data_IF_411838106826
#
_entry.id   IF_411838106826
#
_cell.length_a   1.000
_cell.length_b   1.000
_cell.length_c   1.000
_cell.angle_alpha   90.00
_cell.angle_beta   90.00
_cell.angle_gamma   90.00
#
_symmetry.space_group_name_H-M   'P 1'
#
loop_
_entity.id
_entity.type
_entity.pdbx_description
1 polymer ?
#
# COMPACT_ATOMS: atom_id res chain seq x y z
N UNK A 1 11.85 20.23 29.33
CA UNK A 1 11.04 19.39 29.21
C UNK A 1 10.66 18.38 28.47
N UNK A 2 10.72 17.21 28.29
CA UNK A 2 10.98 16.34 27.01
C UNK A 2 9.62 15.99 26.95
N UNK A 3 9.13 16.51 25.71
CA UNK A 3 7.63 15.76 25.14
C UNK A 3 7.92 14.38 24.82
N UNK A 4 7.08 13.42 26.14
CA UNK A 4 6.60 12.21 25.69
C UNK A 4 5.83 11.66 24.83
N UNK A 5 6.49 10.98 23.44
CA UNK A 5 5.73 10.11 23.11
C UNK A 5 4.35 10.16 22.60
N UNK A 6 3.96 10.46 21.69
CA UNK A 6 2.79 10.45 20.54
C UNK A 6 4.03 10.62 19.12
N UNK A 7 4.32 9.54 18.87
CA UNK A 7 4.61 8.86 17.82
C UNK A 7 3.43 8.41 16.87
N UNK A 8 2.59 9.14 16.54
CA UNK A 8 1.08 8.53 15.52
C UNK A 8 1.67 7.75 14.95
N UNK A 9 1.65 6.82 15.05
CA UNK A 9 2.17 5.45 14.07
C UNK A 9 0.97 5.38 12.89
N UNK A 10 1.60 5.32 11.40
CA UNK A 10 0.77 5.15 9.81
C UNK A 10 0.10 3.89 10.37
N UNK A 11 -1.13 3.88 10.05
CA UNK A 11 -1.98 3.03 10.13
C UNK A 11 -2.26 1.91 8.59
N UNK A 12 -3.41 1.21 8.99
CA UNK A 12 -3.49 0.69 7.53
C UNK A 12 -5.26 0.75 7.36
N UNK A 13 -5.07 -0.05 5.93
CA UNK A 13 -7.04 0.36 5.93
C UNK A 13 -7.30 -1.05 5.60
N UNK A 14 -8.29 -1.54 6.59
CA UNK A 14 -9.43 -2.33 6.22
C UNK A 14 -9.86 -2.77 4.75
N UNK A 15 -9.87 -4.23 5.01
CA UNK A 15 -9.97 -4.45 3.36
C UNK A 15 -11.61 -3.75 2.54
N UNK A 16 -12.30 -4.25 3.17
CA UNK A 16 -13.73 -3.80 3.14
C UNK A 16 -13.65 -2.30 2.58
N UNK A 17 -13.11 -1.28 3.36
CA UNK A 17 -12.88 0.03 3.39
C UNK A 17 -11.93 0.32 2.24
N UNK A 18 -10.93 -0.70 1.83
CA UNK A 18 -10.24 -0.62 0.68
C UNK A 18 -10.77 -0.55 -0.44
N UNK A 19 -11.99 -1.70 -0.80
CA UNK A 19 -12.67 -1.99 -1.90
C UNK A 19 -13.47 -0.89 -1.93
N UNK A 20 -14.31 -0.06 -0.75
CA UNK A 20 -15.31 0.96 -1.26
C UNK A 20 -14.38 2.06 -1.86
N UNK A 21 -13.65 2.05 -0.83
CA UNK A 21 -12.71 3.53 -1.49
C UNK A 21 -12.01 3.67 -3.06
N UNK A 22 -11.77 2.45 -3.49
CA UNK A 22 -11.41 2.22 -4.84
C UNK A 22 -12.76 2.22 -6.12
N UNK A 23 -13.80 1.95 -5.51
CA UNK A 23 -14.99 2.25 -6.56
C UNK A 23 -15.54 3.31 -6.38
N UNK A 24 -15.01 3.88 -5.45
CA UNK A 24 -15.33 5.75 -4.98
C UNK A 24 -14.62 6.17 -5.86
N UNK A 25 -13.26 6.09 -6.21
CA UNK A 25 -12.41 6.68 -6.71
C UNK A 25 -12.47 6.80 -8.16
N UNK A 26 -12.93 5.36 -8.67
CA UNK A 26 -12.82 5.61 -10.18
C UNK A 26 -14.20 5.85 -10.36
N UNK A 27 -15.01 5.70 -9.54
CA UNK A 27 -16.42 6.51 -10.34
C UNK A 27 -16.52 7.93 -10.10
N UNK A 28 -15.73 8.65 -9.29
CA UNK A 28 -15.50 9.87 -8.91
C UNK A 28 -14.15 10.89 -10.06
N UNK A 29 -14.30 9.84 -10.92
CA UNK A 29 -12.78 10.15 -11.70
C UNK A 29 -11.17 10.22 -10.80
N UNK A 30 -11.18 9.85 -9.91
CA UNK A 30 -9.48 9.86 -9.19
C UNK A 30 -8.99 8.66 -9.79
N UNK A 31 -8.62 8.86 -11.22
CA UNK A 31 -7.72 7.61 -11.67
C UNK A 31 -6.74 7.69 -10.91
N UNK A 32 -5.74 8.73 -11.12
CA UNK A 32 -4.50 8.45 -11.05
C UNK A 32 -4.00 8.27 -9.16
N UNK A 33 -5.29 8.41 -8.34
CA UNK A 33 -5.33 8.26 -7.10
C UNK A 33 -5.89 6.29 -6.57
N UNK A 34 -6.87 6.77 -7.48
CA UNK A 34 -7.36 4.74 -7.49
C UNK A 34 -6.34 3.65 -7.61
N UNK A 35 -5.41 4.05 -8.83
CA UNK A 35 -4.21 3.34 -9.45
C UNK A 35 -3.27 3.45 -8.15
N UNK A 36 -2.76 4.38 -7.58
CA UNK A 36 -1.58 4.45 -6.89
C UNK A 36 -2.42 3.50 -5.57
N UNK A 37 -3.49 3.45 -5.12
CA UNK A 37 -3.38 2.80 -3.88
C UNK A 37 -3.91 1.65 -3.79
N UNK A 38 -4.29 1.11 -4.92
CA UNK A 38 -4.13 -0.42 -6.08
C UNK A 38 -3.47 -0.68 -5.96
N UNK A 39 -2.41 0.21 -6.76
CA UNK A 39 -1.20 -0.88 -7.25
C UNK A 39 -0.09 -1.07 -5.99
N UNK A 40 0.06 -0.07 -4.94
CA UNK A 40 0.26 0.12 -3.52
C UNK A 40 0.47 -0.54 -3.02
N UNK A 41 -0.91 -1.27 -2.80
CA UNK A 41 -1.41 -2.18 -2.06
C UNK A 41 -0.89 -3.96 -2.53
N UNK A 42 -1.77 -3.76 -3.64
CA UNK A 42 -1.35 -5.36 -4.29
C UNK A 42 0.17 -5.73 -4.00
N UNK A 43 0.94 -4.50 -4.34
CA UNK A 43 2.56 -4.61 -4.45
C UNK A 43 3.50 -4.79 -2.97
N UNK A 44 3.18 -4.18 -2.15
CA UNK A 44 3.50 -3.11 -1.27
C UNK A 44 5.29 -2.97 -1.55
N UNK A 45 4.86 -2.05 -2.88
CA UNK A 45 5.93 -1.60 -3.33
C UNK A 45 6.21 0.02 -2.15
N UNK A 46 7.06 0.61 -1.81
CA UNK A 46 7.67 1.47 -1.31
C UNK A 46 7.12 2.53 -2.34
N UNK A 47 6.86 3.74 -1.35
CA UNK A 47 6.49 5.09 -2.62
C UNK A 47 7.24 5.27 -3.75
N UNK A 48 8.73 5.46 -3.26
CA UNK A 48 9.69 5.74 -4.10
C UNK A 48 9.39 4.48 -5.36
N UNK A 49 9.65 3.93 -5.30
CA UNK A 49 9.62 2.61 -6.43
C UNK A 49 8.08 2.50 -6.87
N UNK A 50 7.17 3.15 -5.98
CA UNK A 50 5.61 2.89 -7.10
C UNK A 50 5.75 4.00 -8.07
N UNK A 51 5.94 5.24 -7.37
CA UNK A 51 5.89 6.59 -8.65
C UNK A 51 6.49 6.18 -9.76
N UNK A 52 7.67 5.25 -9.84
CA UNK A 52 8.47 5.42 -11.12
C UNK A 52 7.98 3.92 -12.01
N UNK A 53 6.86 3.39 -11.90
CA UNK A 53 6.10 2.24 -12.36
C UNK A 53 5.62 3.59 -13.68
N UNK A 54 5.57 2.57 -14.53
CA UNK A 54 5.17 2.71 -16.14
C UNK A 54 4.23 1.79 -16.80
N UNK A 55 3.17 2.44 -17.51
CA UNK A 55 2.18 1.62 -17.77
C UNK A 55 2.50 0.22 -18.63
N UNK A 56 3.68 -0.10 -19.12
CA UNK A 56 4.42 -0.68 -19.87
C UNK A 56 4.81 -2.07 -18.90
N UNK A 57 4.86 -1.97 -17.67
CA UNK A 57 5.51 -2.37 -16.36
C UNK A 57 4.50 -3.35 -15.79
N UNK A 58 3.46 -3.05 -16.26
CA UNK A 58 2.31 -3.46 -15.53
C UNK A 58 1.05 -4.01 -16.61
N UNK A 59 0.82 -3.64 -17.53
CA UNK A 59 -0.41 -3.90 -19.03
C UNK A 59 0.41 -4.97 -19.15
N UNK A 60 -0.90 -5.93 -19.56
CA UNK A 60 -0.23 -7.21 -20.81
C UNK A 60 0.80 -7.79 -19.80
N UNK A 61 1.13 -7.82 -18.32
CA UNK A 61 2.41 -8.27 -17.90
C UNK A 61 1.60 -9.31 -17.04
N UNK A 62 2.27 -10.70 -16.31
CA UNK A 62 1.70 -11.66 -15.15
C UNK A 62 3.01 -10.89 -14.28
N UNK A 63 4.10 -10.95 -14.52
CA UNK A 63 5.31 -10.33 -13.57
C UNK A 63 5.54 -9.09 -13.65
N UNK A 64 5.41 -8.24 -12.37
CA UNK A 64 6.24 -6.75 -12.17
C UNK A 64 7.64 -6.94 -11.94
N UNK A 65 8.42 -6.22 -12.12
CA UNK A 65 10.06 -6.45 -12.33
C UNK A 65 10.44 -5.30 -12.00
N UNK A 66 10.71 -4.79 -10.40
CA UNK A 66 11.33 -3.54 -9.87
C UNK A 66 12.67 -3.75 -9.84
N UNK A 67 13.92 -2.99 -9.80
CA UNK A 67 14.90 -2.63 -9.00
C UNK A 67 14.91 -1.45 -8.17
N UNK A 68 14.42 -2.01 -6.58
CA UNK A 68 14.37 -1.19 -5.36
C UNK A 68 15.32 -0.50 -5.46
N UNK A 69 15.00 1.10 -5.27
CA UNK A 69 16.00 2.39 -5.02
C UNK A 69 17.10 2.20 -3.80
N UNK A 70 16.28 1.49 -2.86
CA UNK A 70 16.51 1.43 -1.30
C UNK A 70 17.98 0.69 -1.44
N UNK A 71 17.77 -0.44 -1.63
CA UNK A 71 18.51 -1.22 -1.58
C UNK A 71 19.59 -1.82 -2.70
N UNK A 72 18.62 -1.76 -4.25
CA UNK A 72 19.35 -2.04 -5.37
C UNK A 72 18.94 -3.64 -5.72
N UNK A 73 18.21 -3.86 -5.15
CA UNK A 73 17.60 -5.58 -5.35
C UNK A 73 16.73 -5.17 -6.35
N UNK A 74 16.78 -6.31 -7.14
CA UNK A 74 15.56 -6.80 -8.32
C UNK A 74 14.40 -7.68 -7.58
N UNK A 75 13.36 -7.32 -7.70
CA UNK A 75 12.17 -7.99 -6.79
C UNK A 75 11.45 -8.34 -8.18
N UNK A 76 10.62 -9.45 -8.15
CA UNK A 76 9.83 -9.69 -9.15
C UNK A 76 8.28 -10.25 -8.39
N UNK A 77 7.61 -9.56 -9.09
CA UNK A 77 6.03 -9.32 -8.34
C UNK A 77 4.98 -9.91 -8.99
N UNK A 78 4.72 -11.11 -8.78
CA UNK A 78 3.60 -11.76 -9.21
C UNK A 78 2.10 -10.97 -9.58
N UNK A 79 1.78 -10.51 -10.52
CA UNK A 79 0.77 -9.35 -10.65
C UNK A 79 -0.58 -9.91 -10.73
N UNK A 80 -1.62 -9.65 -9.26
CA UNK A 80 -2.59 -10.34 -8.93
C UNK A 80 -3.97 -9.93 -9.96
N UNK A 81 -4.53 -10.80 -10.12
CA UNK A 81 -5.88 -10.94 -11.36
C UNK A 81 -6.56 -9.61 -11.21
N UNK A 82 -7.18 -9.56 -9.54
CA UNK A 82 -7.70 -8.49 -9.09
C UNK A 82 -6.96 -7.08 -9.72
N UNK A 83 -5.65 -6.80 -9.31
CA UNK A 83 -5.30 -5.68 -9.52
C UNK A 83 -5.05 -5.41 -11.20
N UNK A 84 -4.96 -6.74 -11.57
CA UNK A 84 -4.83 -6.14 -13.29
C UNK A 84 -6.06 -5.88 -13.74
N UNK A 85 -6.72 -6.46 -13.70
CA UNK A 85 -8.67 -6.07 -13.98
C UNK A 85 -8.76 -4.89 -13.18
N UNK A 86 -8.63 -4.29 -11.99
CA UNK A 86 -8.54 -2.89 -11.98
C UNK A 86 -7.98 -1.74 -12.87
N UNK A 87 -6.41 -2.32 -12.48
CA UNK A 87 -5.72 -1.25 -13.66
C UNK A 87 -6.18 -1.38 -15.39
N UNK A 88 -6.23 -1.98 -15.57
CA UNK A 88 -6.92 -2.63 -16.96
C UNK A 88 -7.96 -1.58 -16.97
N UNK A 89 -9.12 -1.62 -16.28
CA UNK A 89 -10.04 -1.02 -16.59
C UNK A 89 -10.25 0.69 -16.14
N UNK A 90 -9.35 0.72 -15.13
CA UNK A 90 -9.05 2.27 -15.01
C UNK A 90 -8.31 3.07 -15.93
N UNK A 91 -7.21 2.34 -16.20
CA UNK A 91 -6.69 2.77 -17.51
C UNK A 91 -7.23 2.80 -18.80
N UNK A 92 -8.51 2.54 -19.35
CA UNK A 92 -9.10 2.22 -20.26
C UNK A 92 -10.01 3.71 -20.09
N UNK A 93 -9.81 4.27 -18.95
CA UNK A 93 -10.79 5.38 -18.86
C UNK A 93 -9.95 6.39 -18.62
N UNK A 94 -8.80 6.68 -18.63
CA UNK A 94 -7.31 7.31 -18.89
C UNK A 94 -7.33 8.14 -20.33
N UNK A 95 -7.37 8.82 -20.92
CA UNK A 95 -6.37 9.09 -22.09
C UNK A 95 -4.76 8.58 -22.42
N UNK A 96 -4.46 7.45 -22.07
CA UNK A 96 -3.17 7.29 -22.44
C UNK A 96 -2.59 7.39 -23.81
N UNK A 97 -1.42 8.30 -23.92
CA UNK A 97 -1.22 7.70 -25.54
C UNK A 97 0.02 7.27 -25.90
N UNK A 98 1.15 6.93 -24.53
CA UNK A 98 2.65 6.21 -24.46
C UNK A 98 2.37 5.73 -23.99
N UNK A 99 2.30 3.67 -23.69
CA UNK A 99 2.84 2.90 -22.24
C UNK A 99 3.83 2.99 -21.35
N UNK A 100 5.38 3.71 -22.30
CA UNK A 100 6.49 4.26 -21.56
C UNK A 100 6.26 5.23 -20.68
N UNK A 101 4.90 5.89 -20.36
CA UNK A 101 4.24 7.03 -19.28
C UNK A 101 4.70 6.47 -18.07
N UNK A 102 5.06 7.19 -17.28
CA UNK A 102 4.56 7.10 -15.89
C UNK A 102 3.66 7.03 -15.79
N UNK A 103 3.00 6.34 -14.69
CA UNK A 103 1.67 6.03 -14.06
C UNK A 103 1.03 7.57 -13.60
N UNK A 104 2.14 7.36 -12.75
CA UNK A 104 2.07 8.88 -11.41
C UNK A 104 2.36 10.08 -11.88
N UNK A 105 2.55 10.57 -12.90
CA UNK A 105 2.89 11.87 -13.33
C UNK A 105 2.33 12.98 -13.02
N UNK A 106 2.87 13.53 -12.56
CA UNK A 106 2.96 15.25 -12.36
C UNK A 106 2.04 16.46 -13.22
N UNK A 107 1.73 17.27 -12.75
CA UNK A 107 1.03 18.36 -13.95
C UNK A 107 1.29 18.54 -14.69
N UNK A 108 3.12 18.72 -14.89
CA UNK A 108 4.04 19.37 -15.86
C UNK A 108 4.21 18.02 -17.10
N UNK A 109 3.71 16.69 -16.32
CA UNK A 109 4.05 15.80 -17.31
C UNK A 109 6.01 15.25 -17.65
N UNK A 110 6.39 15.56 -16.55
CA UNK A 110 8.15 15.58 -16.71
C UNK A 110 8.60 14.88 -15.87
N UNK A 111 7.21 14.77 -14.21
CA UNK A 111 8.16 13.92 -13.83
C UNK A 111 7.12 13.30 -12.83
N UNK A 112 7.20 12.24 -12.07
CA UNK A 112 6.43 11.57 -11.04
C UNK A 112 6.26 12.68 -9.77
N UNK A 113 5.09 12.81 -9.20
CA UNK A 113 4.51 13.37 -8.48
C UNK A 113 5.24 12.86 -6.99
N UNK A 114 5.42 14.36 -6.23
CA UNK A 114 6.44 13.90 -5.18
C UNK A 114 5.53 13.23 -3.50
N UNK A 115 6.34 12.56 -3.41
CA UNK A 115 5.74 11.84 -2.16
C UNK A 115 4.96 12.50 -1.01
N UNK A 116 6.27 14.09 -0.74
CA UNK A 116 4.72 14.82 -0.15
C UNK A 116 3.58 14.84 -0.48
N UNK A 117 3.15 15.31 -1.59
CA UNK A 117 1.90 15.57 -2.52
C UNK A 117 0.98 14.77 -2.22
N UNK A 118 1.49 13.24 -2.44
CA UNK A 118 0.65 12.09 -2.34
C UNK A 118 0.72 11.86 -0.71
N UNK A 119 0.95 11.93 0.22
CA UNK A 119 0.66 11.90 1.42
C UNK A 119 -0.18 12.91 2.14
N UNK A 120 -0.42 14.47 1.04
CA UNK A 120 -1.02 15.01 1.77
C UNK A 120 -2.63 15.25 0.89
N UNK A 121 -2.44 14.38 -0.25
CA UNK A 121 -3.85 14.25 -1.07
C UNK A 121 -4.79 12.80 -0.79
N UNK A 122 -3.52 11.80 0.22
CA UNK A 122 -4.33 10.72 0.92
C UNK A 122 -4.96 11.17 2.12
N UNK A 123 -4.67 12.28 2.99
CA UNK A 123 -5.19 12.69 4.23
C UNK A 123 -6.87 13.24 3.45
N UNK A 124 -6.65 14.31 2.58
CA UNK A 124 -7.32 14.18 1.61
C UNK A 124 -8.65 13.60 0.93
N UNK A 125 -8.13 12.66 0.33
CA UNK A 125 -9.10 12.17 0.20
C UNK A 125 -9.98 10.56 1.37
N UNK A 126 -8.87 10.30 2.19
CA UNK A 126 -9.48 9.45 3.05
C UNK A 126 -10.54 9.86 3.81
N UNK A 127 -10.59 11.97 4.48
CA UNK A 127 -11.70 12.07 4.97
C UNK A 127 -12.48 12.87 4.35
N UNK A 128 -12.44 13.57 2.56
CA UNK A 128 -13.45 12.97 1.72
C UNK A 128 -14.75 12.06 1.52
N UNK A 129 -13.80 10.52 1.42
CA UNK A 129 -14.54 9.38 1.59
C UNK A 129 -14.92 8.41 3.01
N UNK A 130 -15.00 9.12 4.48
CA UNK A 130 -14.78 8.90 5.16
C UNK A 130 -14.03 7.72 5.53
N UNK A 131 -13.14 7.28 5.13
CA UNK A 131 -12.20 5.89 5.60
C UNK A 131 -11.69 6.00 6.69
N UNK A 132 -12.08 5.77 7.66
CA UNK A 132 -11.39 5.64 9.08
C UNK A 132 -10.26 4.69 9.14
N UNK A 133 -9.35 5.42 9.60
CA UNK A 133 -8.11 4.57 10.04
C UNK A 133 -7.65 4.78 11.51
N UNK A 134 -6.91 3.61 12.20
CA UNK A 134 -6.88 3.89 13.49
C UNK A 134 -5.48 4.64 13.53
N UNK A 135 -5.17 5.56 13.31
CA UNK A 135 -3.97 6.39 13.34
C UNK A 135 -3.56 7.41 11.78
N UNK A 136 -2.17 7.61 11.57
CA UNK A 136 -1.82 8.55 10.44
C UNK A 136 -2.33 7.66 9.05
N UNK A 137 -2.75 8.58 8.16
CA UNK A 137 -2.66 7.99 6.35
C UNK A 137 -1.53 8.38 5.95
N UNK A 138 -0.53 7.86 5.53
CA UNK A 138 0.82 7.63 4.76
C UNK A 138 0.79 6.96 3.46
N UNK A 139 1.85 7.02 2.64
CA UNK A 139 2.09 5.71 1.63
C UNK A 139 2.54 4.74 2.33
N UNK A 140 2.58 4.59 3.22
CA UNK A 140 2.89 3.23 4.40
C UNK A 140 2.07 2.55 4.84
N UNK A 141 0.78 3.16 4.83
CA UNK A 141 -1.02 2.53 5.03
C UNK A 141 -1.04 1.44 3.88
N UNK A 142 -0.29 1.53 2.90
CA UNK A 142 -0.72 0.81 1.75
C UNK A 142 0.25 -0.53 1.89
N UNK A 143 1.42 -1.04 2.06
CA UNK A 143 2.56 -1.45 2.59
C UNK A 143 1.57 -2.42 3.98
N UNK A 144 1.56 -1.72 5.01
CA UNK A 144 0.77 -2.35 5.98
C UNK A 144 -0.40 -2.84 5.98
N UNK A 145 -1.33 -2.16 5.21
CA UNK A 145 -2.33 -2.83 4.28
C UNK A 145 -2.51 -4.12 3.74
N UNK A 146 -1.48 -4.32 2.91
CA UNK A 146 -0.70 -5.70 2.47
C UNK A 146 -0.84 -6.39 3.54
N UNK A 147 0.41 -6.47 4.07
CA UNK A 147 0.63 -7.47 5.33
C UNK A 147 -0.15 -7.81 6.49
N UNK A 148 -0.92 -6.98 6.95
CA UNK A 148 -2.07 -7.02 7.48
C UNK A 148 -3.50 -8.15 6.71
N UNK A 149 -3.70 -7.45 5.70
CA UNK A 149 -4.38 -8.61 4.96
C UNK A 149 -3.88 -10.51 4.60
N UNK A 150 -2.60 -10.34 4.28
CA UNK A 150 -2.22 -11.27 4.06
C UNK A 150 -2.17 -12.69 5.46
N UNK A 151 -1.84 -11.59 6.94
CA UNK A 151 -1.64 -12.56 8.05
C UNK A 151 -2.94 -12.55 8.47
N UNK A 152 -3.64 -12.48 8.48
CA UNK A 152 -5.35 -12.09 8.99
C UNK A 152 -6.30 -13.74 7.82
N UNK A 153 -6.06 -13.66 6.47
CA UNK A 153 -6.24 -14.76 5.68
C UNK A 153 -5.36 -15.99 6.21
N UNK A 154 -4.48 -16.04 6.72
CA UNK A 154 -3.48 -16.95 7.41
C UNK A 154 -3.50 -17.41 8.39
N UNK A 155 -4.47 -16.36 9.60
CA UNK A 155 -4.61 -17.09 10.83
C UNK A 155 -3.27 -16.43 11.82
N UNK A 156 -2.93 -14.81 11.20
CA UNK A 156 -1.83 -14.69 11.68
C UNK A 156 -0.34 -15.92 12.42
N UNK A 157 -0.06 -16.75 10.99
CA UNK A 157 0.92 -17.30 11.21
C UNK A 157 2.20 -17.04 11.44
N UNK A 158 3.32 -17.30 12.22
CA UNK A 158 4.71 -17.37 12.04
C UNK A 158 5.37 -17.21 10.75
N UNK A 159 4.97 -18.11 9.80
CA UNK A 159 5.28 -18.85 8.60
C UNK A 159 5.35 -17.09 7.64
N UNK A 160 3.98 -16.72 7.54
CA UNK A 160 3.94 -15.75 6.69
C UNK A 160 4.60 -14.38 7.42
N UNK A 161 4.55 -14.47 8.55
CA UNK A 161 5.38 -13.22 9.50
C UNK A 161 6.91 -13.05 8.85
N UNK A 162 7.53 -14.52 8.52
CA UNK A 162 8.67 -14.50 7.98
C UNK A 162 8.89 -14.13 6.16
N UNK A 163 8.10 -14.40 5.73
CA UNK A 163 8.02 -14.18 4.23
C UNK A 163 7.48 -12.60 3.91
N UNK A 164 7.05 -11.84 5.15
CA UNK A 164 6.75 -10.99 5.00
C UNK A 164 7.77 -9.68 5.37
N UNK A 165 8.87 -10.32 6.48
CA UNK A 165 9.92 -9.78 6.95
C UNK A 165 10.80 -9.46 5.49
N UNK A 166 10.63 -11.04 4.63
CA UNK A 166 12.09 -11.00 4.37
C UNK A 166 11.63 -9.76 2.92
N UNK A 167 9.67 -9.89 2.32
CA UNK A 167 9.16 -9.22 1.20
C UNK A 167 9.58 -7.33 1.39
N UNK A 168 8.90 -6.88 2.72
CA UNK A 168 9.40 -5.83 3.42
C UNK A 168 10.79 -5.25 3.33
N UNK A 169 12.34 -6.57 3.40
CA UNK A 169 13.61 -5.93 3.53
C UNK A 169 13.76 -5.83 4.99
N UNK A 170 13.03 -6.15 6.06
CA UNK A 170 13.25 -5.98 7.41
C UNK A 170 14.35 -7.12 8.17
N UNK A 171 15.35 -6.57 8.64
CA UNK A 171 16.07 -7.60 9.61
C UNK A 171 15.27 -8.41 10.17
N UNK A 172 14.35 -8.50 10.76
CA UNK A 172 13.63 -9.61 11.99
C UNK A 172 12.27 -9.65 11.59
N UNK A 173 11.66 -10.60 11.81
CA UNK A 173 10.04 -11.08 12.09
C UNK A 173 9.63 -9.98 12.75
N UNK A 174 10.06 -9.55 14.24
CA UNK A 174 10.14 -9.04 15.18
C UNK A 174 10.03 -7.54 14.80
N UNK A 175 10.48 -6.59 13.90
CA UNK A 175 10.32 -5.63 13.38
C UNK A 175 9.26 -5.93 12.31
N UNK A 176 8.48 -6.25 11.17
CA UNK A 176 7.40 -6.63 10.57
C UNK A 176 6.02 -6.90 11.99
N UNK A 177 6.62 -7.24 12.93
CA UNK A 177 4.99 -7.71 13.83
C UNK A 177 5.11 -6.59 14.55
N UNK A 178 5.48 -5.53 14.76
CA UNK A 178 5.60 -4.08 15.34
C UNK A 178 5.25 -3.49 14.14
N UNK A 179 6.00 -3.54 13.07
CA UNK A 179 5.53 -2.51 11.81
C UNK A 179 4.03 -2.67 11.63
N UNK A 180 3.28 -4.00 11.45
CA UNK A 180 2.13 -4.32 11.67
C UNK A 180 1.15 -4.27 12.60
N UNK A 181 1.53 -3.48 14.07
CA UNK A 181 0.86 -3.57 15.13
C UNK A 181 0.09 -4.94 15.91
N UNK A 182 1.33 -5.83 15.44
CA UNK A 182 0.47 -7.08 15.92
C UNK A 182 0.85 -7.40 17.17
N UNK A 183 1.50 -6.97 18.02
CA UNK A 183 2.64 -7.49 19.31
C UNK A 183 1.42 -6.61 19.91
N UNK A 184 1.13 -4.98 19.85
CA UNK A 184 -0.02 -4.49 20.98
C UNK A 184 -1.64 -5.75 21.35
N UNK A 185 -1.64 -5.73 19.78
CA UNK A 185 -2.99 -6.68 20.20
C UNK A 185 -3.21 -7.72 20.78
N UNK A 186 -1.71 -8.85 20.67
CA UNK A 186 -1.36 -10.22 20.97
C UNK A 186 -1.41 -9.85 22.81
N UNK A 187 -0.70 -8.84 23.07
CA UNK A 187 -0.72 -8.36 24.27
C UNK A 187 -2.11 -8.11 25.14
N UNK A 188 -2.66 -7.61 24.45
CA UNK A 188 -4.16 -6.95 25.34
C UNK A 188 -5.11 -8.81 24.67
N UNK A 189 -4.93 -9.52 23.76
CA UNK A 189 -5.81 -10.77 23.90
C UNK A 189 -5.34 -11.61 24.95
N UNK A 190 -4.07 -11.93 25.49
CA UNK A 190 -3.79 -12.43 26.31
C UNK A 190 -4.03 -12.33 27.78
N UNK A 191 -4.35 -11.06 27.79
CA UNK A 191 -5.27 -10.83 29.49
C UNK A 191 -7.03 -11.13 29.26
N UNK A 192 -7.48 -10.99 28.24
CA UNK A 192 -8.84 -11.98 27.67
C UNK A 192 -8.81 -13.31 27.34
N UNK A 193 -7.81 -13.92 27.26
CA UNK A 193 -7.97 -15.55 26.70
C UNK A 193 -7.95 -16.79 27.65
N UNK A 194 -8.24 -15.62 29.29
CA UNK A 194 -8.07 -16.89 30.45
C UNK A 194 -9.59 -16.07 31.40
N UNK A 195 -10.33 -16.89 30.98
CA UNK A 195 -11.96 -16.27 31.67
C UNK A 195 -12.34 -17.16 32.73
N UNK A 196 -12.52 -17.14 34.32
CA UNK A 196 -13.55 -18.42 34.40
C UNK A 196 -15.03 -18.91 33.73
#
# INVERSE_FOLDING_TARGET
MTLKNTKATTSYIEWDDFKSLVSKLERDGEYKFCLLITIGVFTALRISDLLKLRYIDILNKDVLIVVEQKTKKTRSIKINPDMHAIVSRVVKKTNIHDLNELIFLNRFGTKAIDKSYVNVKLKVLFKTYNIRVNGNVSSHTFRKSFGRKLLQANNFSNQYLILLSELFGHSSPSITRTYLGIREKEIHDLYTSISL
#
